data_IF_614043340857
#
_entry.id   IF_614043340857
#
_cell.length_a   1.000
_cell.length_b   1.000
_cell.length_c   1.000
_cell.angle_alpha   90.00
_cell.angle_beta   90.00
_cell.angle_gamma   90.00
#
_symmetry.space_group_name_H-M   'P 1'
#
loop_
_entity.id
_entity.type
_entity.pdbx_description
1 polymer ?
#
# COMPACT_ATOMS: atom_id res chain seq x y z
N UNK A 1 -10.74 5.85 -34.52
CA UNK A 1 -11.85 5.08 -34.37
C UNK A 1 -11.75 3.87 -33.39
N UNK A 2 -12.84 4.36 -32.45
CA UNK A 2 -12.86 3.37 -31.05
C UNK A 2 -13.96 2.14 -31.15
N UNK A 3 -12.87 0.81 -31.06
CA UNK A 3 -13.88 -0.24 -31.09
C UNK A 3 -13.34 -1.03 -29.52
N UNK A 4 -14.37 -0.53 -28.60
CA UNK A 4 -14.52 -0.98 -27.56
C UNK A 4 -15.53 -2.11 -27.66
N UNK A 5 -14.74 -3.19 -27.97
CA UNK A 5 -15.74 -4.29 -27.86
C UNK A 5 -15.59 -4.92 -26.41
N UNK A 6 -16.86 -4.71 -26.02
CA UNK A 6 -17.79 -5.25 -24.99
C UNK A 6 -16.55 -6.10 -24.49
N UNK A 7 -16.79 -5.78 -23.27
CA UNK A 7 -16.27 -6.61 -21.53
C UNK A 7 -17.45 -7.50 -21.58
N UNK A 8 -17.25 -8.66 -21.88
CA UNK A 8 -18.01 -9.76 -21.53
C UNK A 8 -17.92 -10.26 -20.02
N UNK A 9 -18.50 -9.48 -19.47
CA UNK A 9 -19.17 -9.47 -17.88
C UNK A 9 -19.17 -10.65 -17.59
N UNK A 10 -18.21 -12.02 -17.18
CA UNK A 10 -18.70 -12.98 -16.40
C UNK A 10 -18.17 -12.72 -15.16
N UNK A 11 -19.41 -11.94 -14.45
CA UNK A 11 -19.60 -11.74 -12.91
C UNK A 11 -20.36 -13.39 -12.80
N UNK A 12 -19.85 -14.21 -11.90
CA UNK A 12 -20.73 -15.16 -11.66
C UNK A 12 -21.95 -14.76 -11.01
N UNK A 13 -23.38 -14.73 -11.90
CA UNK A 13 -24.20 -14.07 -11.25
C UNK A 13 -25.08 -15.25 -10.35
N UNK A 14 -24.81 -13.92 -9.03
CA UNK A 14 -25.60 -14.66 -8.03
C UNK A 14 -26.54 -15.51 -8.52
N UNK A 15 -26.54 -17.09 -7.92
CA UNK A 15 -27.39 -17.66 -8.32
C UNK A 15 -28.35 -18.41 -6.84
N UNK A 16 -29.46 -18.56 -6.83
CA UNK A 16 -30.36 -18.48 -5.77
C UNK A 16 -30.84 -20.73 -6.36
N UNK A 17 -31.04 -21.10 -5.15
CA UNK A 17 -31.54 -22.71 -5.58
C UNK A 17 -33.16 -22.59 -5.26
N UNK A 18 -33.89 -23.56 -5.52
CA UNK A 18 -35.38 -23.55 -5.47
C UNK A 18 -35.79 -23.99 -4.05
N UNK A 19 -35.19 -24.73 -3.42
CA UNK A 19 -35.72 -24.83 -2.30
C UNK A 19 -35.89 -23.49 -0.95
N UNK A 20 -34.55 -22.87 -1.52
CA UNK A 20 -34.37 -21.31 -0.64
C UNK A 20 -36.03 -20.61 -1.43
N UNK A 21 -35.84 -20.84 -3.08
CA UNK A 21 -37.17 -19.65 -3.37
C UNK A 21 -38.07 -20.12 -2.85
N UNK A 22 -38.50 -21.47 -2.86
CA UNK A 22 -39.69 -21.97 -2.26
C UNK A 22 -39.93 -21.59 -0.76
N UNK A 23 -38.79 -21.98 0.17
CA UNK A 23 -38.72 -21.21 1.58
C UNK A 23 -39.67 -19.57 1.86
N UNK A 24 -39.12 -18.85 0.97
CA UNK A 24 -39.18 -17.68 0.56
C UNK A 24 -40.87 -17.57 0.60
N UNK A 25 -41.16 -18.35 -0.90
CA UNK A 25 -42.46 -17.96 -1.24
C UNK A 25 -43.03 -19.08 -0.18
N UNK A 26 -43.05 -19.58 0.35
CA UNK A 26 -43.72 -20.07 1.53
C UNK A 26 -44.24 -19.32 2.65
N UNK A 27 -42.85 -18.66 3.25
CA UNK A 27 -43.30 -17.51 3.97
C UNK A 27 -44.26 -16.76 3.42
N UNK A 28 -44.28 -15.86 2.60
CA UNK A 28 -45.21 -15.19 2.13
C UNK A 28 -46.30 -15.01 1.93
N UNK A 29 -46.68 -16.31 1.62
CA UNK A 29 -48.07 -17.12 1.81
C UNK A 29 -48.57 -17.19 2.69
N UNK A 30 -47.95 -17.68 3.94
CA UNK A 30 -48.56 -18.09 5.01
C UNK A 30 -48.86 -16.42 6.25
N UNK A 31 -47.83 -15.91 5.47
CA UNK A 31 -48.06 -14.24 5.92
C UNK A 31 -49.46 -13.76 4.96
N UNK A 32 -50.04 -14.10 4.31
CA UNK A 32 -51.29 -13.92 4.07
C UNK A 32 -52.06 -14.71 4.14
N UNK A 33 -52.10 -15.84 4.59
CA UNK A 33 -53.23 -16.47 4.72
C UNK A 33 -53.44 -17.85 3.68
N UNK A 34 -52.49 -17.56 2.42
CA UNK A 34 -52.35 -18.67 1.49
C UNK A 34 -52.20 -19.83 1.42
N UNK A 35 -51.80 -21.03 1.27
CA UNK A 35 -51.77 -22.36 1.33
C UNK A 35 -50.85 -22.67 0.39
N UNK A 36 -49.78 -23.06 1.30
CA UNK A 36 -48.31 -23.58 0.91
C UNK A 36 -48.26 -24.07 -0.13
N UNK A 37 -47.21 -23.77 -1.17
CA UNK A 37 -46.73 -24.60 -2.51
C UNK A 37 -45.75 -25.99 -1.74
N UNK A 38 -46.29 -27.03 -3.13
CA UNK A 38 -45.39 -28.73 -2.18
C UNK A 38 -44.40 -28.38 -3.30
N UNK A 39 -43.46 -28.97 -2.67
CA UNK A 39 -41.82 -28.76 -3.58
C UNK A 39 -42.37 -29.16 -5.23
N UNK A 40 -42.96 -30.44 -5.34
CA UNK A 40 -43.24 -30.95 -6.83
C UNK A 40 -44.08 -29.85 -7.94
N UNK A 41 -45.09 -29.28 -6.82
CA UNK A 41 -45.67 -28.41 -7.68
C UNK A 41 -45.03 -26.91 -8.16
N UNK A 42 -44.18 -26.48 -7.16
CA UNK A 42 -43.13 -25.27 -7.14
C UNK A 42 -42.31 -25.66 -8.51
N UNK A 43 -41.56 -26.74 -8.67
CA UNK A 43 -40.39 -27.31 -9.17
C UNK A 43 -41.09 -26.70 -11.18
N UNK A 44 -42.71 -27.82 -11.72
CA UNK A 44 -43.05 -27.73 -12.47
C UNK A 44 -43.29 -25.86 -12.81
N UNK A 45 -43.80 -25.39 -11.85
CA UNK A 45 -43.92 -23.46 -12.23
C UNK A 45 -42.42 -23.22 -12.13
N UNK A 46 -41.28 -23.79 -11.86
CA UNK A 46 -39.87 -23.12 -12.07
C UNK A 46 -39.71 -23.91 -13.82
N UNK A 47 -39.83 -25.21 -14.24
CA UNK A 47 -39.62 -25.47 -15.87
C UNK A 47 -39.92 -24.55 -16.42
N UNK A 48 -41.62 -24.50 -16.35
CA UNK A 48 -42.47 -23.44 -17.34
C UNK A 48 -42.34 -22.36 -17.28
N UNK A 49 -41.64 -21.66 -16.26
CA UNK A 49 -41.37 -20.16 -16.59
C UNK A 49 -40.00 -19.86 -17.27
N UNK A 50 -39.17 -20.83 -17.16
CA UNK A 50 -37.61 -20.93 -17.55
C UNK A 50 -37.74 -21.98 -18.81
N UNK A 51 -38.44 -22.25 -19.18
CA UNK A 51 -38.54 -22.82 -20.35
C UNK A 51 -37.91 -22.24 -21.92
N UNK A 52 -36.77 -23.02 -22.61
CA UNK A 52 -35.95 -21.96 -23.77
C UNK A 52 -34.66 -21.69 -22.55
N UNK A 53 -34.80 -21.30 -21.73
CA UNK A 53 -33.26 -20.81 -21.01
C UNK A 53 -32.34 -21.86 -20.25
N UNK A 54 -31.31 -21.77 -20.01
CA UNK A 54 -30.53 -22.30 -19.07
C UNK A 54 -30.41 -22.08 -17.89
N UNK A 55 -30.46 -23.32 -16.95
CA UNK A 55 -30.74 -23.88 -15.45
C UNK A 55 -30.57 -24.99 -15.39
N UNK A 56 -29.39 -25.16 -13.67
CA UNK A 56 -28.74 -26.26 -13.17
C UNK A 56 -29.84 -27.04 -13.13
N UNK A 57 -29.96 -28.02 -13.10
CA UNK A 57 -31.01 -29.41 -12.20
C UNK A 57 -30.25 -30.25 -11.49
N UNK A 58 -30.03 -30.42 -10.20
CA UNK A 58 -29.72 -31.48 -9.66
C UNK A 58 -30.77 -31.96 -8.84
N UNK A 59 -30.61 -33.52 -8.95
CA UNK A 59 -31.71 -34.71 -8.46
C UNK A 59 -30.81 -35.59 -7.82
N UNK A 60 -31.46 -35.92 -6.45
CA UNK A 60 -31.23 -36.23 -5.08
C UNK A 60 -31.95 -38.09 -5.29
N UNK A 61 -31.49 -39.15 -6.08
CA UNK A 61 -32.64 -40.16 -5.83
C UNK A 61 -32.97 -40.48 -4.03
N UNK A 62 -34.28 -40.59 -4.09
CA UNK A 62 -34.39 -40.93 -2.62
C UNK A 62 -34.54 -42.52 -2.67
N UNK A 63 -34.37 -43.04 -1.34
CA UNK A 63 -34.19 -44.75 -0.67
C UNK A 63 -36.06 -45.44 -1.50
N UNK A 64 -35.71 -45.82 -2.25
CA UNK A 64 -37.37 -46.53 -3.19
C UNK A 64 -38.00 -47.39 -1.92
N UNK A 65 -37.57 -47.75 -1.16
CA UNK A 65 -37.96 -48.55 0.27
C UNK A 65 -38.43 -47.75 1.39
N UNK A 66 -38.66 -46.19 1.55
CA UNK A 66 -39.82 -45.23 2.09
C UNK A 66 -40.67 -44.62 1.36
N UNK A 67 -41.14 -44.51 -0.09
CA UNK A 67 -42.11 -44.95 -0.90
C UNK A 67 -41.34 -42.86 -0.79
N UNK A 68 -40.29 -42.25 -1.44
CA UNK A 68 -40.30 -41.36 -1.61
C UNK A 68 -39.87 -41.08 -2.84
N UNK A 69 -40.36 -39.87 -3.83
CA UNK A 69 -39.46 -39.27 -5.13
C UNK A 69 -38.64 -38.66 -4.96
N UNK A 70 -37.63 -38.90 -6.00
CA UNK A 70 -36.69 -38.42 -6.15
C UNK A 70 -36.86 -36.36 -5.95
N UNK A 71 -35.84 -36.04 -5.15
CA UNK A 71 -35.63 -34.82 -4.60
C UNK A 71 -35.00 -33.99 -6.00
N UNK A 72 -35.62 -33.19 -6.81
CA UNK A 72 -35.41 -32.25 -7.63
C UNK A 72 -34.82 -30.88 -7.25
N UNK A 73 -33.83 -29.79 -7.37
CA UNK A 73 -33.40 -28.77 -7.09
C UNK A 73 -32.60 -27.86 -8.08
N UNK A 74 -33.73 -27.17 -8.59
CA UNK A 74 -33.02 -26.10 -9.78
C UNK A 74 -32.02 -24.97 -9.03
N UNK A 75 -30.89 -24.34 -9.90
CA UNK A 75 -30.09 -23.00 -9.50
C UNK A 75 -30.07 -22.76 -10.71
N UNK A 76 -30.95 -21.48 -10.10
CA UNK A 76 -31.12 -20.38 -11.22
C UNK A 76 -30.77 -19.09 -10.79
N UNK A 77 -30.63 -18.48 -11.99
CA UNK A 77 -30.36 -16.51 -11.95
C UNK A 77 -30.86 -15.80 -11.14
N UNK A 78 -30.83 -14.69 -10.21
CA UNK A 78 -31.46 -13.66 -9.26
C UNK A 78 -33.03 -13.23 -10.19
N UNK A 79 -32.26 -12.78 -11.64
CA UNK A 79 -32.98 -12.94 -12.45
C UNK A 79 -34.28 -14.12 -13.15
N UNK A 80 -34.15 -15.00 -13.11
CA UNK A 80 -34.83 -16.42 -13.32
C UNK A 80 -35.95 -16.31 -12.23
N UNK A 81 -35.63 -16.16 -10.82
CA UNK A 81 -36.20 -16.43 -9.62
C UNK A 81 -37.25 -15.28 -9.58
N UNK A 82 -36.59 -13.89 -9.92
CA UNK A 82 -37.89 -12.99 -9.68
C UNK A 82 -39.33 -13.31 -10.44
N UNK A 83 -38.77 -13.96 -12.61
CA UNK A 83 -39.72 -13.94 -13.02
C UNK A 83 -40.72 -15.04 -12.67
N UNK A 84 -40.00 -15.96 -12.04
CA UNK A 84 -40.83 -17.38 -11.51
C UNK A 84 -41.76 -16.65 -10.37
N UNK A 85 -40.95 -15.78 -9.37
CA UNK A 85 -41.63 -15.22 -8.34
C UNK A 85 -43.18 -14.53 -8.80
N UNK A 86 -42.55 -13.55 -10.00
CA UNK A 86 -44.43 -13.26 -10.88
C UNK A 86 -45.72 -13.71 -10.90
N UNK A 87 -45.24 -15.53 -10.79
CA UNK A 87 -46.12 -16.44 -11.03
C UNK A 87 -46.95 -16.26 -9.77
N UNK A 88 -46.41 -15.67 -8.64
CA UNK A 88 -47.46 -15.64 -7.02
C UNK A 88 -48.34 -14.03 -6.60
N UNK A 89 -49.59 -14.40 -6.63
CA UNK A 89 -50.52 -13.65 -6.40
C UNK A 89 -50.03 -12.13 -5.94
N UNK A 90 -50.83 -10.98 -6.14
CA UNK A 90 -49.96 -9.44 -6.48
C UNK A 90 -49.76 -9.33 -5.26
N UNK A 91 -50.26 -9.99 -4.22
CA UNK A 91 -49.59 -9.40 -2.64
C UNK A 91 -48.27 -10.23 -2.21
N UNK A 92 -48.22 -11.58 -3.19
CA UNK A 92 -47.11 -12.17 -2.74
C UNK A 92 -46.29 -12.21 -3.47
N UNK A 93 -46.18 -11.82 -4.30
CA UNK A 93 -44.87 -11.22 -5.66
C UNK A 93 -44.57 -9.84 -5.20
N UNK A 94 -45.17 -8.77 -4.62
CA UNK A 94 -44.79 -7.72 -3.93
C UNK A 94 -43.72 -7.71 -3.08
N UNK A 95 -43.79 -8.75 -1.97
CA UNK A 95 -43.46 -8.88 -0.77
C UNK A 95 -42.28 -9.71 -1.23
N UNK A 96 -41.72 -10.37 -1.91
CA UNK A 96 -40.51 -11.57 -2.31
C UNK A 96 -39.95 -10.44 -3.18
N UNK A 97 -40.49 -9.51 -4.05
CA UNK A 97 -39.68 -9.00 -4.90
C UNK A 97 -38.93 -8.01 -3.93
N UNK A 98 -39.20 -7.48 -3.03
CA UNK A 98 -38.95 -6.23 -2.30
C UNK A 98 -37.46 -7.45 -1.25
N UNK A 99 -37.87 -8.75 -0.83
CA UNK A 99 -36.68 -9.03 -0.55
C UNK A 99 -35.59 -9.65 -1.56
N UNK A 100 -36.19 -10.33 -2.22
CA UNK A 100 -35.05 -10.69 -3.32
C UNK A 100 -34.16 -9.66 -4.14
N UNK A 101 -34.96 -8.24 -3.82
CA UNK A 101 -33.83 -6.91 -4.38
C UNK A 101 -33.05 -6.30 -2.82
N UNK A 102 -33.76 -6.47 -2.01
CA UNK A 102 -32.89 -6.37 -0.93
C UNK A 102 -31.81 -7.38 -0.43
N UNK A 103 -31.49 -8.05 -0.71
CA UNK A 103 -30.71 -9.46 -0.93
C UNK A 103 -29.68 -9.36 -2.02
N UNK A 104 -29.99 -9.06 -2.84
CA UNK A 104 -29.53 -8.30 -4.30
C UNK A 104 -28.33 -7.09 -3.72
N UNK A 105 -29.38 -6.63 -2.94
CA UNK A 105 -28.55 -5.37 -2.95
C UNK A 105 -27.16 -5.09 -1.50
N UNK A 106 -27.78 -6.26 -0.54
CA UNK A 106 -27.11 -6.62 0.58
C UNK A 106 -25.73 -7.28 -0.19
N UNK A 107 -25.83 -8.34 -1.39
CA UNK A 107 -25.02 -8.92 -1.75
C UNK A 107 -24.07 -7.64 -2.62
N UNK A 108 -24.26 -6.85 -2.98
CA UNK A 108 -24.14 -5.93 -3.95
C UNK A 108 -23.14 -4.35 -2.78
N UNK A 109 -23.66 -4.84 -1.97
CA UNK A 109 -23.13 -3.77 -0.68
C UNK A 109 -21.80 -4.88 0.56
N UNK A 110 -21.86 -5.80 -0.13
CA UNK A 110 -20.81 -7.32 0.45
C UNK A 110 -19.63 -7.37 -0.96
N UNK A 111 -20.19 -6.58 -1.52
CA UNK A 111 -18.89 -6.46 -2.40
C UNK A 111 -18.53 -5.07 -2.96
N UNK A 112 -19.03 -4.21 -2.28
CA UNK A 112 -18.52 -2.68 -2.48
C UNK A 112 -17.93 -2.01 -0.73
N UNK A 113 -19.01 -3.39 -0.25
CA UNK A 113 -17.31 -3.06 1.15
C UNK A 113 -16.19 -4.24 1.47
N UNK A 114 -15.85 -4.67 0.37
CA UNK A 114 -14.96 -5.25 -0.01
C UNK A 114 -13.53 -4.64 -0.40
N UNK A 115 -12.74 -3.55 -0.19
CA UNK A 115 -11.85 -2.64 -0.51
C UNK A 115 -11.81 -1.68 -1.41
N UNK A 116 -12.08 -0.03 -0.80
CA UNK A 116 -11.42 0.82 -1.38
C UNK A 116 -10.03 0.79 -1.84
N UNK A 117 -9.29 1.00 -3.23
CA UNK A 117 -8.00 0.56 -3.31
C UNK A 117 -7.09 1.25 -2.39
N UNK A 118 -7.48 2.69 -1.15
CA UNK A 118 -6.70 2.94 -0.43
C UNK A 118 -6.52 1.76 0.09
N UNK A 119 -6.66 1.49 1.40
CA UNK A 119 -6.72 0.12 2.23
C UNK A 119 -5.62 -0.40 1.64
N UNK A 120 -5.21 -0.85 0.57
CA UNK A 120 -3.97 -1.97 0.07
C UNK A 120 -2.89 -1.13 -0.57
N UNK A 121 -3.14 0.43 -0.64
CA UNK A 121 -1.89 1.21 -0.96
C UNK A 121 -1.80 1.14 0.63
N UNK A 122 -2.46 2.01 1.25
CA UNK A 122 -1.61 1.93 3.13
C UNK A 122 -1.01 0.98 3.56
N UNK A 123 -1.98 -0.36 3.05
CA UNK A 123 -1.01 -1.74 4.12
C UNK A 123 0.51 -1.83 2.97
N UNK A 124 0.52 -1.28 1.65
CA UNK A 124 1.06 -1.30 0.68
C UNK A 124 3.05 -0.74 1.32
N UNK A 125 2.15 0.50 1.72
CA UNK A 125 2.93 1.79 2.61
C UNK A 125 3.60 1.36 4.02
N UNK A 126 2.58 0.98 4.50
CA UNK A 126 3.11 0.53 6.06
C UNK A 126 4.06 -0.99 5.73
N UNK A 127 3.85 -1.62 4.96
CA UNK A 127 4.87 -2.66 4.47
C UNK A 127 6.05 -2.47 4.31
N UNK A 128 6.49 -1.09 3.31
CA UNK A 128 7.49 -0.71 2.58
C UNK A 128 8.12 -0.04 3.63
N UNK A 129 7.65 1.14 5.00
CA UNK A 129 7.74 1.38 5.53
C UNK A 129 8.64 0.64 6.68
N UNK A 130 8.09 -0.66 7.08
CA UNK A 130 8.33 -1.82 8.40
C UNK A 130 9.97 -2.53 7.35
N UNK A 131 9.80 -2.51 6.09
CA UNK A 131 10.71 -3.26 5.40
C UNK A 131 12.33 -2.08 5.56
N UNK A 132 12.01 -0.93 5.34
CA UNK A 132 12.67 0.43 5.24
C UNK A 132 13.49 0.28 6.85
N UNK A 133 12.54 -0.21 7.51
CA UNK A 133 13.28 0.30 9.10
C UNK A 133 14.01 -0.47 9.47
N UNK A 134 13.34 -2.30 8.93
CA UNK A 134 14.21 -3.16 9.00
C UNK A 134 15.58 -2.95 8.31
N UNK A 135 15.91 -2.64 7.09
CA UNK A 135 17.24 -2.72 6.62
C UNK A 135 18.06 -1.34 7.16
N UNK A 136 17.44 -0.10 7.13
CA UNK A 136 18.07 0.46 8.36
C UNK A 136 18.52 -0.15 9.37
N UNK A 137 17.93 -0.94 10.00
CA UNK A 137 18.92 -1.66 11.64
C UNK A 137 19.57 -2.01 11.16
N UNK A 138 19.51 -3.21 9.92
CA UNK A 138 21.10 -4.28 9.48
C UNK A 138 21.64 -3.32 9.13
N UNK A 139 21.79 -1.76 8.59
CA UNK A 139 22.52 -0.97 8.11
C UNK A 139 23.64 -0.28 9.22
N UNK A 140 22.74 -0.10 9.88
CA UNK A 140 23.07 0.75 11.14
C UNK A 140 24.62 -0.54 12.22
N UNK A 141 24.32 -1.64 11.79
CA UNK A 141 24.33 -2.71 12.79
C UNK A 141 25.89 -2.84 11.81
N UNK A 142 26.00 -2.79 10.58
CA UNK A 142 26.71 -2.89 9.33
C UNK A 142 28.21 -1.60 9.64
N UNK A 143 27.30 -0.44 10.10
CA UNK A 143 27.81 0.60 10.27
C UNK A 143 28.59 1.13 11.91
N UNK A 144 29.19 0.97 12.81
CA UNK A 144 28.38 0.84 13.82
C UNK A 144 28.91 2.40 14.60
N UNK A 145 30.16 2.66 14.05
CA UNK A 145 30.71 4.25 14.36
C UNK A 145 30.21 5.12 13.13
N UNK A 146 29.00 4.72 12.87
CA UNK A 146 28.53 6.05 12.10
C UNK A 146 28.03 6.97 12.46
N UNK A 147 28.70 8.25 12.41
CA UNK A 147 28.25 9.40 12.93
C UNK A 147 26.45 9.55 13.26
N UNK A 148 26.03 10.50 14.78
CA UNK A 148 24.64 10.07 15.02
C UNK A 148 23.78 11.08 13.79
N UNK A 149 24.39 12.18 13.07
CA UNK A 149 23.78 13.37 12.40
C UNK A 149 23.99 12.21 11.11
N UNK A 150 24.97 11.60 10.51
CA UNK A 150 24.70 10.50 8.97
C UNK A 150 23.33 9.51 9.46
N UNK A 151 23.26 9.07 10.55
CA UNK A 151 22.37 8.28 11.23
C UNK A 151 21.03 8.46 10.74
N UNK A 152 20.78 10.16 11.14
CA UNK A 152 19.87 10.33 10.98
C UNK A 152 19.57 10.79 9.33
N UNK A 153 20.43 11.33 8.45
CA UNK A 153 20.50 11.68 7.30
C UNK A 153 19.77 10.57 6.46
N UNK A 154 20.04 9.25 6.72
CA UNK A 154 19.98 8.12 6.30
C UNK A 154 18.34 7.74 6.42
N UNK A 155 18.08 7.86 7.97
CA UNK A 155 16.88 7.65 8.06
C UNK A 155 15.80 8.53 7.60
N UNK A 156 16.01 9.95 7.36
CA UNK A 156 15.26 10.63 6.71
C UNK A 156 15.05 9.62 5.47
N UNK A 157 16.20 9.95 4.91
CA UNK A 157 16.62 9.67 3.10
C UNK A 157 15.40 8.25 2.82
N UNK A 158 15.30 7.56 4.08
CA UNK A 158 14.56 6.48 3.69
C UNK A 158 13.13 6.58 3.84
N UNK A 159 12.72 7.04 4.82
CA UNK A 159 11.64 7.23 5.21
C UNK A 159 10.47 8.18 4.90
N UNK A 160 11.20 9.41 4.65
CA UNK A 160 10.36 10.70 4.31
C UNK A 160 9.61 10.13 2.94
N UNK A 161 10.01 9.75 1.77
CA UNK A 161 9.57 9.59 0.60
C UNK A 161 8.72 8.30 0.57
N UNK A 162 8.94 7.11 1.40
CA UNK A 162 7.64 5.93 1.70
C UNK A 162 6.48 6.87 2.70
N UNK A 163 6.62 7.92 3.68
CA UNK A 163 5.33 8.39 4.19
C UNK A 163 4.92 10.01 2.80
N UNK A 164 5.46 9.95 2.10
CA UNK A 164 5.08 11.24 1.59
C UNK A 164 4.86 12.87 1.98
N UNK A 165 5.81 13.12 3.45
CA UNK A 165 5.88 13.74 4.18
C UNK A 165 7.18 14.32 5.04
N UNK A 166 7.72 15.47 5.27
CA UNK A 166 9.21 15.43 6.17
C UNK A 166 8.81 14.77 7.88
N UNK A 167 8.83 13.82 7.57
CA UNK A 167 8.34 12.71 9.16
C UNK A 167 10.19 13.08 10.20
N UNK A 168 10.99 12.85 9.57
CA UNK A 168 12.18 13.06 9.90
C UNK A 168 12.95 14.54 9.53
N UNK A 169 13.40 15.34 10.48
CA UNK A 169 13.92 16.59 9.78
C UNK A 169 15.30 15.88 9.55
N UNK A 170 16.27 16.91 8.07
CA UNK A 170 17.69 16.97 8.07
C UNK A 170 18.10 17.49 9.49
N UNK A 171 19.42 16.59 9.58
CA UNK A 171 20.42 17.72 10.38
C UNK A 171 20.45 18.89 9.84
N UNK A 172 20.57 20.12 10.49
CA UNK A 172 21.28 21.68 10.37
C UNK A 172 22.35 21.17 10.45
N UNK A 173 23.70 21.84 9.51
CA UNK A 173 25.39 21.83 9.51
C UNK A 173 25.30 23.17 10.29
N UNK A 174 25.69 22.72 11.64
CA UNK A 174 25.96 24.17 12.49
C UNK A 174 27.15 24.58 12.22
N UNK A 175 28.23 24.13 11.74
CA UNK A 175 29.45 24.41 11.16
C UNK A 175 30.41 23.72 9.83
N UNK A 176 30.77 24.39 8.55
CA UNK A 176 30.76 23.96 7.88
C UNK A 176 32.70 23.90 7.78
N UNK A 177 32.71 22.50 7.30
CA UNK A 177 34.52 22.43 7.30
C UNK A 177 35.10 22.18 5.78
N UNK A 178 36.18 22.92 5.75
CA UNK A 178 36.87 23.13 4.46
C UNK A 178 38.07 22.25 4.61
N UNK A 179 38.52 21.47 3.45
CA UNK A 179 39.51 21.17 3.61
C UNK A 179 40.60 22.55 3.21
N UNK A 180 41.80 21.89 3.21
CA UNK A 180 43.30 22.59 2.78
C UNK A 180 43.14 23.28 1.50
N UNK A 181 42.44 22.19 0.37
CA UNK A 181 42.34 22.50 -0.81
C UNK A 181 41.30 23.86 -1.42
N UNK A 182 40.12 23.54 -0.99
CA UNK A 182 39.43 24.07 -0.66
C UNK A 182 39.48 26.14 -0.75
N UNK A 183 40.02 26.04 0.87
CA UNK A 183 40.54 26.93 1.43
C UNK A 183 41.95 27.44 0.80
N UNK A 184 42.77 26.97 0.41
CA UNK A 184 43.55 27.19 -1.31
C UNK A 184 43.20 28.09 -1.92
N UNK A 185 41.50 27.57 -2.59
CA UNK A 185 40.98 28.26 -3.71
C UNK A 185 40.49 29.11 -3.41
N UNK A 186 40.23 29.38 -2.19
CA UNK A 186 39.61 30.40 -1.57
C UNK A 186 40.31 31.94 -1.66
N UNK A 187 41.46 31.62 -1.05
CA UNK A 187 42.44 32.43 -0.59
C UNK A 187 43.87 32.61 -1.48
N UNK A 188 42.83 31.87 -3.04
CA UNK A 188 44.29 32.44 -4.06
C UNK A 188 45.48 31.45 -3.70
N UNK A 189 46.16 30.38 -2.82
CA UNK A 189 47.31 29.99 -2.28
C UNK A 189 46.94 28.69 -2.69
N UNK A 190 48.40 27.48 -2.76
CA UNK A 190 48.18 26.49 -2.84
C UNK A 190 47.71 25.80 -1.36
N UNK A 191 47.55 24.61 -1.56
CA UNK A 191 46.84 23.47 -0.19
C UNK A 191 47.84 23.78 0.55
N UNK A 192 49.19 23.45 -0.01
CA UNK A 192 50.72 23.46 0.61
C UNK A 192 51.11 24.04 1.47
N UNK A 193 50.91 25.77 0.75
CA UNK A 193 51.07 26.74 1.58
C UNK A 193 49.93 27.01 2.72
N UNK A 194 48.51 26.66 3.05
CA UNK A 194 47.75 26.46 3.51
C UNK A 194 48.49 25.46 5.14
N UNK A 195 48.67 24.33 4.51
CA UNK A 195 49.16 23.17 5.46
C UNK A 195 50.22 24.42 6.35
N UNK A 196 51.41 24.92 5.49
CA UNK A 196 53.01 24.84 6.62
C UNK A 196 51.91 26.01 7.25
N UNK A 197 51.65 26.95 6.86
CA UNK A 197 50.73 28.33 7.71
C UNK A 197 50.25 27.73 8.91
N UNK A 198 49.19 26.74 8.87
CA UNK A 198 48.27 25.75 10.08
C UNK A 198 49.45 25.82 10.92
N UNK A 199 50.52 24.73 10.07
CA UNK A 199 51.84 24.16 11.16
C UNK A 199 52.55 25.23 11.90
N UNK A 200 52.83 26.59 11.19
CA UNK A 200 53.50 27.51 12.19
C UNK A 200 53.28 27.99 13.10
N UNK A 201 51.77 28.58 12.78
CA UNK A 201 51.52 29.05 13.82
C UNK A 201 50.23 28.35 14.55
N UNK A 202 50.30 27.02 14.70
CA UNK A 202 49.77 25.69 15.27
C UNK A 202 48.52 26.04 15.57
N UNK A 203 48.26 26.69 14.27
CA UNK A 203 46.17 26.81 13.95
C UNK A 203 45.79 25.33 13.90
N UNK A 204 46.04 24.02 13.80
CA UNK A 204 45.77 23.10 13.90
C UNK A 204 44.90 22.77 15.40
N UNK A 205 44.26 23.16 15.90
CA UNK A 205 43.43 23.46 17.18
C UNK A 205 41.70 22.88 17.00
N UNK A 206 41.67 22.55 17.82
CA UNK A 206 39.67 22.10 17.99
C UNK A 206 39.12 23.42 18.04
N UNK A 207 39.58 24.68 18.14
CA UNK A 207 39.19 26.35 17.90
C UNK A 207 39.07 26.71 16.20
N UNK A 208 39.56 26.00 15.18
CA UNK A 208 39.93 26.47 14.08
C UNK A 208 39.43 25.12 13.04
N UNK A 209 38.92 23.88 13.94
CA UNK A 209 38.56 22.83 12.76
C UNK A 209 38.91 21.62 14.03
N UNK A 210 38.44 20.49 12.94
CA UNK A 210 38.63 18.85 13.14
C UNK A 210 39.20 18.15 12.52
N UNK A 211 39.41 17.40 13.35
CA UNK A 211 40.40 16.16 12.47
C UNK A 211 39.41 15.15 11.57
N UNK A 212 39.66 14.34 10.76
CA UNK A 212 38.74 13.65 9.80
C UNK A 212 39.42 12.76 9.70
N UNK A 213 39.33 11.16 9.60
CA UNK A 213 40.05 9.94 8.69
C UNK A 213 39.22 10.27 7.21
N UNK A 214 39.99 10.40 6.38
CA UNK A 214 39.90 10.63 4.72
C UNK A 214 40.62 9.35 4.18
N UNK A 215 40.31 8.92 2.99
CA UNK A 215 41.17 8.26 2.08
C UNK A 215 41.88 8.93 1.99
N UNK A 216 43.36 8.00 1.77
CA UNK A 216 44.73 8.68 1.15
C UNK A 216 44.26 9.17 -0.45
N UNK A 217 45.00 10.28 -1.31
CA UNK A 217 44.89 10.70 -2.40
C UNK A 217 45.17 9.91 -3.52
N UNK A 218 46.45 9.00 -2.83
CA UNK A 218 47.34 8.13 -3.83
C UNK A 218 47.92 6.92 -3.18
N UNK A 219 46.85 5.99 -2.53
CA UNK A 219 46.76 4.91 -1.79
C UNK A 219 45.87 4.44 -1.19
N UNK A 220 45.51 3.17 -0.70
CA UNK A 220 44.50 2.74 0.17
C UNK A 220 44.26 2.58 1.91
N UNK A 221 45.47 3.31 1.84
CA UNK A 221 45.34 4.10 3.34
C UNK A 221 44.34 4.63 3.82
N UNK A 222 43.66 4.93 5.02
CA UNK A 222 43.07 5.54 5.64
C UNK A 222 44.24 7.08 6.14
N UNK A 223 43.86 8.42 5.95
CA UNK A 223 44.93 9.16 6.80
C UNK A 223 43.81 10.32 7.76
N UNK A 224 44.55 10.94 8.35
CA UNK A 224 44.16 12.03 9.09
C UNK A 224 44.27 12.83 8.50
N UNK A 225 43.25 13.61 7.97
CA UNK A 225 42.90 15.12 7.69
C UNK A 225 42.82 16.05 8.44
N UNK A 226 43.47 17.30 8.30
CA UNK A 226 42.95 18.41 9.47
C UNK A 226 41.48 19.06 8.38
N UNK A 227 40.50 19.63 8.53
CA UNK A 227 39.17 20.61 7.71
C UNK A 227 39.38 21.61 9.38
N UNK A 228 39.11 22.65 8.23
CA UNK A 228 39.09 24.34 9.23
C UNK A 228 37.61 24.61 8.77
N UNK A 229 37.42 25.71 9.98
CA UNK A 229 36.22 26.27 10.25
C UNK A 229 36.07 27.51 9.86
N UNK A 230 35.18 28.20 9.78
CA UNK A 230 35.11 29.63 9.11
C UNK A 230 36.49 30.13 9.71
N UNK A 231 36.16 29.82 11.14
CA UNK A 231 37.04 31.05 12.05
C UNK A 231 38.66 30.93 11.94
N UNK A 232 39.47 29.47 11.58
CA UNK A 232 39.88 29.23 10.52
C UNK A 232 40.33 29.69 9.60
N UNK A 233 40.04 29.59 8.79
CA UNK A 233 39.78 30.29 7.67
C UNK A 233 40.24 31.54 7.66
N UNK A 234 39.36 32.09 8.09
CA UNK A 234 39.91 34.17 8.53
C UNK A 234 41.11 34.21 9.26
N UNK A 235 41.70 33.08 10.18
CA UNK A 235 42.84 32.93 10.76
C UNK A 235 43.81 33.30 9.44
N UNK A 236 43.43 32.29 8.64
CA UNK A 236 44.66 32.07 7.84
C UNK A 236 44.62 33.08 6.63
N UNK A 237 43.71 34.09 6.67
CA UNK A 237 43.47 34.68 5.63
C UNK A 237 44.17 36.04 6.19
N UNK A 238 44.22 35.90 7.62
CA UNK A 238 44.68 37.63 8.28
C UNK A 238 46.11 37.45 8.07
N UNK A 239 46.58 36.14 8.25
CA UNK A 239 48.06 35.69 8.35
C UNK A 239 48.49 36.31 7.16
N UNK A 240 48.21 35.52 6.33
CA UNK A 240 48.41 36.04 4.70
C UNK A 240 48.49 37.47 4.17
N UNK A 241 47.72 38.33 4.73
CA UNK A 241 47.57 39.87 4.37
C UNK A 241 48.68 40.73 5.50
N UNK A 242 49.23 40.01 6.65
CA UNK A 242 50.30 40.45 7.46
C UNK A 242 51.30 40.02 6.44
N UNK A 243 51.36 38.59 5.82
CA UNK A 243 52.93 38.27 4.77
C UNK A 243 52.82 39.07 3.87
N UNK A 244 51.92 40.18 3.60
CA UNK A 244 52.07 40.49 1.68
C UNK A 244 52.20 42.06 2.21
N UNK A 245 52.04 42.48 3.44
CA UNK A 245 51.70 43.95 3.74
C UNK A 245 53.56 43.94 3.99
N UNK A 246 53.86 42.72 4.73
CA UNK A 246 55.37 43.03 5.28
C UNK A 246 56.45 42.36 4.34
N UNK A 247 55.83 42.26 2.97
CA UNK A 247 56.97 41.89 1.99
C UNK A 247 56.96 42.94 0.63
#
# INVERSE_FOLDING_TARGET
MINNIANQSSFPAATIDSQMLLKMVNEARRLRGEKEVRNNDFIARIKDELEGEGYEIFVTPMDKKKGGADQVVIVMTYKQALRVAARESKAVRRSLVDKLESMQQQLQQKTTTKKSPDGLEEFRKARALKMTVDTMKDLFDFLPHLAPEAKQVVAASLINPVVGFSAIPLPVIDEHHYSASEVGTMLGISANKVGRIANTYMLKTEKYGKWFIDKSAHSDKQVETFRYNEAGVHKIEELIEGERKAA
#
